data_IF_894047133265
#
_entry.id   IF_894047133265
#
_cell.length_a   1.000
_cell.length_b   1.000
_cell.length_c   1.000
_cell.angle_alpha   90.00
_cell.angle_beta   90.00
_cell.angle_gamma   90.00
#
_symmetry.space_group_name_H-M   'P 1'
#
loop_
_entity.id
_entity.type
_entity.pdbx_description
1 polymer ?
#
# COMPACT_ATOMS: atom_id res chain seq x y z
N UNK A 1 20.32 -14.70 -4.87
CA UNK A 1 19.46 -14.90 -4.81
C UNK A 1 18.67 -14.06 -4.58
N UNK A 2 17.07 -13.82 -4.98
CA UNK A 2 15.54 -13.23 -4.84
C UNK A 2 15.56 -12.92 -3.39
N UNK A 3 15.25 -11.95 -2.70
CA UNK A 3 15.17 -12.21 -1.31
C UNK A 3 13.56 -12.30 -1.64
N UNK A 4 13.23 -12.33 -0.56
CA UNK A 4 11.43 -13.05 -0.17
C UNK A 4 10.62 -11.52 -0.33
N UNK A 5 11.38 -10.04 0.22
CA UNK A 5 10.24 -9.04 -0.35
C UNK A 5 10.66 -8.53 -1.74
N UNK A 6 11.48 -9.02 -2.97
CA UNK A 6 11.07 -8.71 -4.17
C UNK A 6 9.87 -8.71 -4.70
N UNK A 7 8.93 -9.61 -4.39
CA UNK A 7 8.04 -10.10 -4.77
C UNK A 7 6.90 -9.25 -4.12
N UNK A 8 7.12 -8.51 -3.07
CA UNK A 8 5.51 -7.77 -2.49
C UNK A 8 5.64 -6.51 -3.55
N UNK A 9 4.44 -6.29 -3.31
CA UNK A 9 3.65 -4.97 -4.41
C UNK A 9 4.87 -3.89 -3.94
N UNK A 10 4.44 -2.81 -5.24
CA UNK A 10 4.91 -1.55 -5.28
C UNK A 10 4.46 -0.58 -5.68
N UNK A 11 4.14 0.52 -4.77
CA UNK A 11 3.61 1.46 -4.77
C UNK A 11 4.33 2.49 -5.95
N UNK A 12 4.44 2.75 -7.41
CA UNK A 12 5.18 3.56 -8.45
C UNK A 12 4.42 5.10 -8.48
N UNK A 13 5.30 6.11 -8.84
CA UNK A 13 5.14 7.03 -9.42
C UNK A 13 5.77 7.86 -10.82
N UNK A 14 5.22 8.47 -11.75
CA UNK A 14 6.46 8.31 -13.11
C UNK A 14 6.76 10.08 -12.76
N UNK A 15 7.45 10.61 -13.76
CA UNK A 15 7.21 12.20 -13.48
C UNK A 15 6.46 13.06 -13.96
N UNK A 16 5.38 12.17 -14.30
CA UNK A 16 4.11 13.28 -14.38
C UNK A 16 3.36 13.23 -13.45
N UNK A 17 3.72 12.53 -12.58
CA UNK A 17 2.86 11.80 -11.14
C UNK A 17 2.10 11.05 -11.33
N UNK A 18 1.80 10.53 -12.51
CA UNK A 18 0.64 9.01 -12.75
C UNK A 18 1.21 7.89 -12.28
N UNK A 19 0.29 7.74 -10.65
CA UNK A 19 0.59 6.72 -9.77
C UNK A 19 0.14 5.29 -10.38
N UNK A 20 0.78 4.09 -9.77
CA UNK A 20 0.53 2.67 -10.47
C UNK A 20 1.02 2.06 -9.13
N UNK A 21 0.53 0.77 -9.18
CA UNK A 21 0.68 -0.38 -8.52
C UNK A 21 1.06 -1.63 -9.42
N UNK A 22 2.27 -2.01 -8.80
CA UNK A 22 2.78 -3.13 -9.83
C UNK A 22 3.14 -4.09 -8.80
N UNK A 23 3.60 -5.45 -9.40
CA UNK A 23 4.04 -6.36 -8.72
C UNK A 23 5.95 -6.02 -8.67
N UNK A 24 6.10 -6.59 -7.60
CA UNK A 24 7.79 -6.20 -7.13
C UNK A 24 8.77 -6.46 -8.06
N UNK A 25 8.04 -7.94 -9.03
CA UNK A 25 9.22 -8.48 -9.87
C UNK A 25 9.07 -7.99 -10.98
N UNK A 26 8.22 -6.94 -11.27
CA UNK A 26 8.20 -6.15 -12.61
C UNK A 26 8.91 -4.73 -12.46
N UNK A 27 9.52 -4.21 -11.21
CA UNK A 27 10.01 -2.72 -10.78
C UNK A 27 11.52 -2.72 -11.72
N UNK A 28 12.49 -3.62 -11.63
CA UNK A 28 13.71 -3.57 -11.50
C UNK A 28 13.26 -2.99 -13.56
N UNK A 29 12.34 -3.72 -14.32
CA UNK A 29 12.11 -3.38 -15.98
C UNK A 29 12.00 -2.07 -15.93
N UNK A 30 10.90 -1.55 -14.94
CA UNK A 30 9.40 -0.83 -15.25
C UNK A 30 10.71 0.41 -14.67
N UNK A 31 12.01 0.61 -13.66
CA UNK A 31 12.84 1.31 -13.59
C UNK A 31 13.93 1.34 -14.47
N UNK A 32 14.28 0.59 -15.30
CA UNK A 32 15.39 0.56 -16.45
C UNK A 32 14.53 1.31 -17.38
N UNK A 33 13.54 1.00 -17.84
CA UNK A 33 12.86 1.52 -18.58
C UNK A 33 12.69 3.30 -18.43
N UNK A 34 13.09 3.85 -17.47
CA UNK A 34 12.60 5.46 -16.93
C UNK A 34 11.37 5.96 -16.45
N UNK A 35 10.88 4.40 -16.09
CA UNK A 35 9.31 5.11 -16.48
C UNK A 35 8.60 5.16 -14.62
N UNK A 36 9.89 5.02 -13.88
CA UNK A 36 9.55 5.44 -12.45
C UNK A 36 10.49 6.26 -11.81
N UNK A 37 9.91 7.38 -11.44
CA UNK A 37 10.43 8.37 -10.70
C UNK A 37 10.71 8.15 -9.52
N UNK A 38 9.80 7.78 -8.54
CA UNK A 38 9.71 7.09 -7.25
C UNK A 38 9.11 6.16 -6.70
N UNK A 39 9.19 5.26 -5.82
CA UNK A 39 8.88 4.03 -5.49
C UNK A 39 8.55 3.87 -3.96
N UNK A 40 7.46 3.24 -3.30
CA UNK A 40 7.90 2.64 -1.90
C UNK A 40 6.99 1.25 -2.22
N UNK A 41 8.41 0.03 -1.68
CA UNK A 41 7.64 -1.35 -1.54
C UNK A 41 6.69 -1.10 -0.16
N UNK A 42 5.62 -2.56 -0.13
CA UNK A 42 5.20 -2.60 1.35
C UNK A 42 4.48 -3.82 1.16
N UNK A 43 2.76 -3.83 0.56
CA UNK A 43 2.18 -5.10 0.30
C UNK A 43 1.25 -5.77 2.36
N UNK A 44 0.27 -6.67 1.84
CA UNK A 44 0.21 -7.11 0.49
C UNK A 44 -0.73 -6.34 -0.13
N UNK A 45 -0.80 -6.98 -1.66
CA UNK A 45 -1.36 -6.35 -3.01
C UNK A 45 -2.86 -6.83 -2.24
N UNK A 46 -3.72 -5.66 -2.05
CA UNK A 46 -5.39 -6.18 -1.58
C UNK A 46 -6.12 -6.29 -2.72
N UNK A 47 -6.33 -4.94 -4.00
CA UNK A 47 -7.23 -5.20 -4.85
C UNK A 47 -6.26 -5.30 -6.28
N UNK A 48 -6.70 -6.19 -6.89
CA UNK A 48 -6.49 -5.66 -8.54
C UNK A 48 -7.73 -5.38 -9.32
N UNK A 49 -8.08 -4.83 -10.21
CA UNK A 49 -8.81 -4.52 -11.31
C UNK A 49 -10.21 -4.32 -10.37
N UNK A 50 -10.48 -3.95 -8.99
CA UNK A 50 -11.30 -3.73 -8.47
C UNK A 50 -12.20 -4.97 -7.79
N UNK A 51 -11.12 -6.18 -7.48
CA UNK A 51 -11.30 -7.42 -7.21
C UNK A 51 -9.77 -7.45 -6.36
N UNK A 52 -10.68 -8.10 -5.10
CA UNK A 52 -9.81 -8.68 -4.08
C UNK A 52 -8.94 -9.81 -4.77
N UNK A 53 -8.01 -9.95 -4.83
CA UNK A 53 -6.55 -10.03 -4.80
C UNK A 53 -5.45 -10.55 -4.17
N UNK A 54 -6.00 -11.24 -3.24
CA UNK A 54 -4.92 -11.53 -1.84
C UNK A 54 -3.49 -12.56 -2.05
N UNK A 55 -2.42 -12.61 -2.85
CA UNK A 55 -1.72 -13.57 -2.35
C UNK A 55 -0.51 -13.52 -1.67
N UNK A 56 -0.58 -13.43 -0.31
CA UNK A 56 0.27 -13.12 1.01
C UNK A 56 1.90 -13.68 0.99
N UNK A 57 1.54 -15.43 0.32
CA UNK A 57 2.32 -16.21 0.37
C UNK A 57 3.36 -15.90 -0.70
N UNK A 58 2.94 -15.79 -2.07
CA UNK A 58 3.90 -15.28 -3.23
C UNK A 58 5.01 -14.06 -2.62
N UNK A 59 4.08 -13.07 -2.43
CA UNK A 59 4.26 -12.23 -1.64
C UNK A 59 5.30 -12.03 -0.64
N UNK A 60 5.59 -13.07 -0.51
CA UNK A 60 6.67 -13.39 1.13
C UNK A 60 6.79 -13.26 2.24
N UNK A 61 5.13 -13.38 2.47
CA UNK A 61 4.39 -12.48 4.10
C UNK A 61 4.71 -14.13 5.06
N UNK A 62 4.82 -14.07 5.85
CA UNK A 62 5.21 -14.96 6.91
C UNK A 62 4.86 -14.93 8.36
N UNK A 63 4.45 -13.45 8.44
CA UNK A 63 3.99 -12.87 9.87
C UNK A 63 2.38 -13.28 10.30
N UNK A 64 1.96 -13.90 11.08
CA UNK A 64 0.96 -14.32 11.60
C UNK A 64 -0.11 -13.31 11.88
N UNK A 65 0.67 -11.82 11.72
CA UNK A 65 -0.07 -10.35 12.27
C UNK A 65 -0.92 -10.21 10.59
N UNK A 66 -0.21 -10.80 9.72
CA UNK A 66 -0.85 -10.31 8.45
C UNK A 66 -1.33 -11.45 7.96
N UNK A 67 -0.94 -13.09 8.24
CA UNK A 67 -1.71 -13.81 7.70
C UNK A 67 -3.20 -14.18 8.79
N UNK A 68 -3.33 -13.96 9.74
CA UNK A 68 -4.64 -14.34 10.04
C UNK A 68 -4.87 -13.25 11.33
N UNK A 69 -4.08 -12.22 11.92
CA UNK A 69 -4.36 -11.11 12.70
C UNK A 69 -4.93 -9.76 12.25
N UNK A 70 -6.06 -9.75 13.20
CA UNK A 70 -6.73 -8.07 13.23
C UNK A 70 -5.63 -7.35 13.85
N UNK A 71 -5.66 -6.32 13.02
CA UNK A 71 -4.68 -4.92 13.94
C UNK A 71 -4.96 -3.86 13.20
N UNK A 72 -4.38 -2.66 14.18
CA UNK A 72 -4.75 -1.17 13.13
C UNK A 72 -3.68 -1.33 11.71
N UNK A 73 -4.33 -1.03 10.71
CA UNK A 73 -3.81 -1.00 9.20
C UNK A 73 -3.52 0.31 8.72
N UNK A 74 -2.29 1.05 8.02
CA UNK A 74 -2.54 1.30 6.55
C UNK A 74 -2.69 1.22 5.63
N UNK A 75 -3.31 1.79 4.83
CA UNK A 75 -3.59 1.07 3.07
C UNK A 75 -3.19 2.32 2.12
N UNK A 76 -3.29 2.03 0.79
CA UNK A 76 -3.27 2.69 -0.21
C UNK A 76 -4.01 2.65 -1.08
N UNK A 77 -4.68 2.94 -2.07
CA UNK A 77 -5.15 2.68 -3.48
C UNK A 77 -5.41 3.38 -4.26
N UNK A 78 -5.83 3.24 -5.67
CA UNK A 78 -5.97 3.90 -6.92
C UNK A 78 -7.66 3.81 -7.53
N UNK A 79 -8.31 4.83 -7.31
CA UNK A 79 -9.64 4.80 -8.14
C UNK A 79 -9.49 4.51 -9.50
N UNK A 80 -10.66 4.26 -10.25
CA UNK A 80 -10.86 3.82 -11.40
C UNK A 80 -10.42 5.12 -12.18
N UNK A 81 -10.61 6.07 -11.91
CA UNK A 81 -10.35 7.38 -12.75
C UNK A 81 -9.27 8.45 -11.53
N UNK A 82 -8.37 7.13 -11.55
CA UNK A 82 -6.96 8.12 -10.53
C UNK A 82 -6.98 8.92 -9.53
N UNK A 83 -7.65 9.14 -8.64
CA UNK A 83 -7.95 9.25 -7.64
C UNK A 83 -7.16 8.21 -6.43
N UNK A 84 -6.14 9.45 -5.34
CA UNK A 84 -5.41 8.41 -4.07
C UNK A 84 -6.81 8.13 -3.30
N UNK A 85 -6.83 7.44 -2.49
CA UNK A 85 -7.38 6.83 -1.57
C UNK A 85 -5.81 6.62 -0.31
N UNK A 86 -5.57 7.63 0.49
CA UNK A 86 -5.05 7.11 2.17
C UNK A 86 -5.95 6.47 2.58
N UNK A 87 -5.71 5.67 3.58
CA UNK A 87 -6.73 4.64 4.67
C UNK A 87 -5.87 4.38 5.93
N UNK A 88 -6.60 4.84 7.03
CA UNK A 88 -5.83 3.77 7.96
C UNK A 88 -7.46 2.93 8.94
N UNK A 89 -7.62 2.48 9.53
CA UNK A 89 -8.12 1.28 10.45
C UNK A 89 -7.71 0.79 11.77
N UNK A 90 -8.79 1.19 12.66
CA UNK A 90 -8.08 0.52 13.93
C UNK A 90 -7.39 -0.87 13.93
N UNK A 91 -8.45 -1.88 13.73
CA UNK A 91 -8.66 -2.68 13.47
C UNK A 91 -9.66 -3.72 12.19
N UNK A 92 -8.28 -4.47 11.71
CA UNK A 92 -8.80 -5.07 10.67
C UNK A 92 -7.78 -6.35 10.05
N UNK A 93 -8.64 -7.65 10.14
CA UNK A 93 -7.72 -8.40 9.12
C UNK A 93 -7.35 -7.92 7.64
N UNK A 94 -6.34 -8.41 7.00
CA UNK A 94 -6.08 -8.34 5.50
C UNK A 94 -7.34 -8.36 4.77
N UNK A 95 -7.97 -9.47 4.72
CA UNK A 95 -9.19 -9.36 4.28
C UNK A 95 -10.06 -8.82 4.30
N UNK A 96 -10.44 -8.28 5.09
CA UNK A 96 -11.45 -7.24 5.91
C UNK A 96 -10.87 -6.08 5.08
N UNK A 97 -9.38 -5.24 5.03
CA UNK A 97 -9.07 -4.31 4.60
C UNK A 97 -9.23 -4.35 3.29
N UNK A 98 -8.86 -5.75 2.52
CA UNK A 98 -9.17 -5.43 1.27
C UNK A 98 -10.44 -4.96 0.76
N UNK A 99 -11.71 -5.09 1.38
CA UNK A 99 -13.19 -5.48 1.05
C UNK A 99 -13.32 -3.84 1.54
N UNK A 100 -13.09 -3.52 2.81
CA UNK A 100 -12.77 -1.88 3.13
C UNK A 100 -12.46 -0.58 2.05
N UNK A 101 -11.25 -1.11 1.42
CA UNK A 101 -10.50 -0.45 0.32
C UNK A 101 -11.44 -0.38 -1.05
N UNK A 102 -12.32 -1.44 -0.80
CA UNK A 102 -13.07 -2.10 -2.58
C UNK A 102 -14.19 -1.04 -2.11
N UNK A 103 -14.79 -1.09 -0.96
CA UNK A 103 -16.32 -0.25 -0.53
C UNK A 103 -15.96 1.03 -0.27
N UNK A 104 -14.74 1.26 -0.51
CA UNK A 104 -14.18 3.12 -0.55
C UNK A 104 -13.58 3.34 -1.90
N UNK A 105 -14.43 2.51 -2.76
CA UNK A 105 -14.03 3.02 -4.51
C UNK A 105 -12.63 2.56 -5.13
N UNK A 106 -11.99 1.92 -4.39
CA UNK A 106 -10.80 1.43 -4.70
C UNK A 106 -10.50 0.11 -6.13
N UNK A 107 -10.05 0.73 -6.83
CA UNK A 107 -9.76 -0.23 -8.27
C UNK A 107 -8.08 -1.05 -8.23
N UNK A 108 -7.28 -0.43 -7.24
CA UNK A 108 -6.52 -0.68 -7.20
C UNK A 108 -5.99 -0.73 -5.55
N UNK A 109 -5.45 -1.27 -5.18
CA UNK A 109 -5.14 -1.40 -3.20
C UNK A 109 -3.91 -2.19 -3.01
N UNK A 110 -2.92 -1.76 -2.39
CA UNK A 110 -2.03 -2.31 -0.87
C UNK A 110 -2.07 -1.71 0.15
N UNK A 111 -1.66 -2.97 0.90
CA UNK A 111 -1.49 -2.41 2.44
C UNK A 111 -0.20 -1.60 2.57
N UNK A 112 0.21 -0.55 3.74
CA UNK A 112 1.07 -0.26 3.47
C UNK A 112 1.62 -0.95 5.67
N UNK A 113 2.71 -0.53 6.21
CA UNK A 113 2.57 -0.53 7.32
C UNK A 113 1.71 -0.62 8.19
N UNK A 114 1.73 -1.77 9.02
CA UNK A 114 0.11 -1.35 10.10
C UNK A 114 0.76 -1.50 11.68
N UNK A 115 -0.15 -1.77 12.53
CA UNK A 115 -0.16 -1.83 14.16
C UNK A 115 0.53 -0.21 14.31
N UNK A 116 1.59 -0.24 15.57
CA UNK A 116 1.68 1.17 15.86
C UNK A 116 2.82 1.92 14.48
N UNK A 117 2.65 1.12 13.69
CA UNK A 117 3.59 2.86 12.81
C UNK A 117 1.92 3.32 11.75
N UNK A 118 0.86 2.52 12.17
CA UNK A 118 -0.24 2.94 11.04
C UNK A 118 -0.95 4.90 11.75
N UNK A 119 -0.30 5.74 11.01
CA UNK A 119 -0.40 6.91 10.77
C UNK A 119 -0.83 7.38 9.88
N UNK A 120 -1.58 8.71 9.70
CA UNK A 120 -2.58 9.52 8.63
C UNK A 120 -2.50 10.97 9.19
N UNK A 121 -1.96 11.66 8.85
CA UNK A 121 -2.05 13.03 9.17
C UNK A 121 -2.51 14.02 7.39
N UNK A 122 -3.34 15.12 8.17
CA UNK A 122 -4.37 15.84 7.24
C UNK A 122 -4.32 17.12 7.53
N UNK A 123 -3.96 18.26 6.84
CA UNK A 123 -4.35 19.14 7.43
C UNK A 123 -4.08 20.46 8.64
N UNK A 124 -2.46 20.11 8.88
CA UNK A 124 -1.96 20.58 10.65
C UNK A 124 -2.31 19.25 11.19
N UNK A 125 -2.71 18.26 11.16
CA UNK A 125 -3.06 17.43 12.34
C UNK A 125 -3.36 16.05 12.25
N UNK A 126 -2.95 15.06 13.11
CA UNK A 126 -2.90 13.70 12.94
C UNK A 126 -4.63 13.18 12.76
N UNK A 127 -5.16 12.78 12.14
CA UNK A 127 -6.34 11.92 11.84
C UNK A 127 -6.10 10.44 12.80
N UNK A 128 -4.97 9.84 12.40
CA UNK A 128 -4.33 8.31 13.31
C UNK A 128 -3.12 8.80 13.12
N UNK A 129 -2.81 8.95 14.42
CA UNK A 129 -1.38 9.67 15.43
C UNK A 129 -0.65 7.61 15.58
N UNK A 130 0.66 8.05 14.92
CA UNK A 130 1.30 6.30 14.81
C UNK A 130 1.82 6.44 16.54
N UNK A 131 1.62 4.95 16.70
CA UNK A 131 2.30 5.03 18.18
C UNK A 131 3.87 4.59 18.56
N UNK A 132 4.30 4.92 17.27
CA UNK A 132 5.82 4.71 17.79
C UNK A 132 6.61 5.59 16.12
N UNK A 133 7.65 6.53 16.31
CA UNK A 133 8.59 6.79 15.29
C UNK A 133 8.83 5.65 14.23
N UNK A 134 8.51 6.61 13.10
CA UNK A 134 8.34 6.28 11.70
C UNK A 134 9.51 6.45 10.81
N UNK A 135 10.04 5.56 9.89
CA UNK A 135 10.99 6.05 9.09
C UNK A 135 11.11 6.84 7.60
N UNK A 136 9.76 6.62 7.21
CA UNK A 136 9.05 6.47 6.20
C UNK A 136 7.99 6.60 5.66
N UNK A 137 7.21 8.31 4.96
CA UNK A 137 6.35 8.62 4.88
C UNK A 137 5.78 8.85 3.85
N UNK A 138 4.80 8.79 3.23
CA UNK A 138 4.05 8.96 1.47
C UNK A 138 3.55 10.24 2.11
N UNK A 139 4.13 11.65 1.31
CA UNK A 139 3.48 12.77 1.81
C UNK A 139 2.58 13.33 0.07
N UNK A 140 2.21 13.65 0.62
CA UNK A 140 1.41 14.95 -0.82
C UNK A 140 1.19 16.36 -1.03
N UNK A 141 2.01 17.03 -1.88
CA UNK A 141 1.48 18.36 -1.40
C UNK A 141 0.76 19.02 -2.75
N UNK A 142 0.22 19.70 -2.25
CA UNK A 142 -0.75 20.79 -2.83
C UNK A 142 0.31 22.18 -3.31
N UNK A 143 0.60 22.30 -4.44
CA UNK A 143 1.55 23.09 -5.24
C UNK A 143 0.47 24.47 -5.69
#
# INVERSE_FOLDING_TARGET
MKASGDRRTIFTYDKNLLADLIPGGDFNERFAQGTVQGALQAGPRLLVNGKVSLDVKTEGFKDPKILTGGGARSALGLTRDHKLILLTTGGATIPQLAEIMKQAGAYQAMNLDGGASSGLYYNGKYLTTPGRKISNALVITYQ
#
